data_IF_262128467684
#
_entry.id   IF_262128467684
#
_cell.length_a   1.000
_cell.length_b   1.000
_cell.length_c   1.000
_cell.angle_alpha   90.00
_cell.angle_beta   90.00
_cell.angle_gamma   90.00
#
_symmetry.space_group_name_H-M   'P 1'
#
loop_
_entity.id
_entity.type
_entity.pdbx_description
1 polymer ?
#
# COMPACT_ATOMS: atom_id res chain seq x y z
N UNK A 1 13.95 54.43 18.68
CA UNK A 1 13.47 54.39 17.72
C UNK A 1 14.16 52.80 17.19
N UNK A 2 12.98 51.92 18.06
CA UNK A 2 13.46 50.56 17.98
C UNK A 2 11.70 49.92 17.03
N UNK A 3 12.56 49.24 15.70
CA UNK A 3 11.67 48.72 14.63
C UNK A 3 10.99 47.30 15.27
N UNK A 4 10.06 46.83 15.82
CA UNK A 4 9.41 46.06 15.84
C UNK A 4 9.16 45.15 14.59
N UNK A 5 10.20 44.28 14.44
CA UNK A 5 10.04 43.29 13.30
C UNK A 5 8.57 42.49 13.62
N UNK A 6 7.86 42.54 13.08
CA UNK A 6 6.97 41.61 12.80
C UNK A 6 6.90 40.01 13.00
N UNK A 7 6.53 39.48 14.37
CA UNK A 7 6.88 37.98 14.00
C UNK A 7 5.49 37.72 13.69
N UNK A 8 5.15 37.17 12.73
CA UNK A 8 4.20 36.78 11.83
C UNK A 8 4.15 35.54 12.46
N UNK A 9 2.43 35.17 13.39
CA UNK A 9 2.09 34.32 14.42
C UNK A 9 1.83 32.84 13.15
N UNK A 10 2.10 32.24 13.26
CA UNK A 10 1.70 30.45 12.40
C UNK A 10 0.71 30.58 13.58
N UNK A 11 -0.89 30.85 12.31
CA UNK A 11 -1.84 30.77 12.76
C UNK A 11 -2.16 29.39 12.45
N UNK A 12 -2.64 28.36 13.24
CA UNK A 12 -2.65 27.31 13.03
C UNK A 12 -3.49 26.80 11.31
N UNK A 13 -2.60 26.22 10.57
CA UNK A 13 -3.04 25.66 8.78
C UNK A 13 -4.35 24.59 8.87
N UNK A 14 -5.26 25.22 8.33
CA UNK A 14 -6.22 23.92 7.35
C UNK A 14 -4.90 22.77 6.81
N UNK A 15 -5.51 21.28 6.90
CA UNK A 15 -4.41 20.91 6.12
C UNK A 15 -4.46 21.28 4.44
N UNK A 16 -3.41 20.49 4.39
CA UNK A 16 -3.71 21.02 2.20
C UNK A 16 -4.34 19.83 1.78
N UNK A 17 -4.36 18.51 1.94
CA UNK A 17 -6.29 17.85 1.66
C UNK A 17 -5.67 17.20 2.93
N UNK A 18 -6.94 16.09 3.12
CA UNK A 18 -7.37 15.37 4.24
C UNK A 18 -7.45 13.77 3.20
N UNK A 19 -7.36 12.54 4.10
CA UNK A 19 -7.80 11.50 3.68
C UNK A 19 -8.26 10.06 4.62
N UNK A 20 -8.68 9.54 3.88
CA UNK A 20 -9.61 8.49 4.86
C UNK A 20 -8.55 7.09 4.44
N UNK A 21 -7.98 6.07 5.40
CA UNK A 21 -7.20 5.24 4.75
C UNK A 21 -7.68 3.90 5.61
N UNK A 22 -7.69 2.57 5.32
CA UNK A 22 -8.57 1.55 5.97
C UNK A 22 -7.42 0.33 5.32
N UNK A 23 -7.42 -0.70 5.62
CA UNK A 23 -7.02 -1.47 5.00
C UNK A 23 -7.31 -3.86 5.65
N UNK A 24 -7.05 -4.26 5.02
CA UNK A 24 -7.62 -5.68 5.67
C UNK A 24 -8.91 -5.74 6.07
N UNK A 25 -9.75 -4.94 4.85
CA UNK A 25 -11.07 -5.34 5.34
C UNK A 25 -11.39 -6.80 5.68
N UNK A 26 -10.88 -7.67 4.88
CA UNK A 26 -10.75 -9.26 4.63
C UNK A 26 -11.89 -9.90 5.38
N UNK A 27 -13.16 -8.97 4.63
CA UNK A 27 -14.64 -9.58 4.62
C UNK A 27 -14.72 -11.03 4.25
N UNK A 28 -15.84 -11.79 5.14
CA UNK A 28 -15.91 -13.19 4.43
C UNK A 28 -17.41 -13.34 5.45
N UNK A 29 -18.36 -14.24 5.04
CA UNK A 29 -19.33 -14.18 5.46
C UNK A 29 -19.51 -15.47 6.17
N UNK A 30 -18.29 -15.90 7.25
CA UNK A 30 -17.48 -17.21 7.72
C UNK A 30 -17.83 -16.94 9.32
N UNK A 31 -18.12 -17.32 10.07
CA UNK A 31 -17.55 -17.46 11.42
C UNK A 31 -16.66 -16.97 12.21
N UNK A 32 -16.51 -16.02 12.66
CA UNK A 32 -15.26 -15.74 13.06
C UNK A 32 -13.76 -16.94 13.50
N UNK A 33 -12.66 -16.32 13.30
CA UNK A 33 -11.77 -17.53 13.45
C UNK A 33 -10.46 -16.96 14.20
N UNK A 34 -8.84 -17.02 13.36
CA UNK A 34 -8.04 -17.24 13.75
C UNK A 34 -6.85 -16.83 12.62
N UNK A 35 -6.52 -16.19 12.79
CA UNK A 35 -4.53 -16.22 11.96
C UNK A 35 -4.00 -17.43 11.68
N UNK A 36 -2.64 -17.79 11.49
CA UNK A 36 -1.98 -19.14 11.46
C UNK A 36 -1.16 -18.69 12.92
N UNK A 37 -0.71 -17.24 13.09
CA UNK A 37 -0.54 -17.29 14.64
C UNK A 37 -1.27 -17.37 15.90
N UNK A 38 -2.56 -17.43 15.66
CA UNK A 38 -3.72 -17.23 16.64
C UNK A 38 -4.60 -16.09 16.64
N UNK A 39 -4.42 -15.19 16.39
CA UNK A 39 -4.72 -13.42 16.37
C UNK A 39 -6.31 -14.42 15.82
N UNK A 40 -7.13 -13.30 16.64
CA UNK A 40 -8.48 -13.34 15.79
C UNK A 40 -9.11 -12.73 14.98
N UNK A 41 -9.78 -12.96 14.02
CA UNK A 41 -10.05 -12.39 12.48
C UNK A 41 -11.53 -12.57 12.60
N UNK A 42 -12.33 -11.28 12.93
CA UNK A 42 -13.70 -11.01 12.88
C UNK A 42 -14.57 -10.58 11.38
N UNK A 43 -14.45 -12.19 10.56
CA UNK A 43 -15.05 -11.63 9.13
C UNK A 43 -16.11 -10.90 8.82
N UNK A 44 -16.81 -11.36 9.86
CA UNK A 44 -18.62 -10.66 9.36
C UNK A 44 -18.60 -9.00 10.02
N UNK A 45 -17.52 -8.75 11.06
CA UNK A 45 -17.37 -7.70 11.97
C UNK A 45 -16.73 -6.83 10.65
N UNK A 46 -15.63 -6.93 9.77
CA UNK A 46 -14.70 -6.07 9.73
C UNK A 46 -15.72 -5.44 8.65
N UNK A 47 -17.38 -5.53 7.90
CA UNK A 47 -17.48 -4.64 7.32
C UNK A 47 -18.51 -3.58 8.18
N UNK A 48 -18.99 -4.45 9.35
CA UNK A 48 -19.53 -3.16 10.62
C UNK A 48 -18.24 -1.91 10.37
N UNK A 49 -17.09 -2.57 10.34
CA UNK A 49 -16.03 -1.47 10.81
C UNK A 49 -16.05 -0.79 9.61
N UNK A 50 -15.96 -0.82 8.23
CA UNK A 50 -16.03 -0.20 6.89
C UNK A 50 -16.74 0.49 6.97
N UNK A 51 -18.11 0.75 7.44
CA UNK A 51 -19.66 1.36 7.08
C UNK A 51 -19.33 2.42 8.27
N UNK A 52 -18.69 1.87 9.68
CA UNK A 52 -18.42 3.04 10.67
C UNK A 52 -17.77 4.04 9.86
N UNK A 53 -16.27 3.38 9.50
CA UNK A 53 -15.01 4.18 8.78
C UNK A 53 -15.75 5.09 7.75
N UNK A 54 -16.29 4.85 6.69
CA UNK A 54 -17.16 5.39 5.19
C UNK A 54 -18.48 6.38 6.33
N UNK A 55 -19.20 6.26 7.03
CA UNK A 55 -19.62 6.94 7.92
C UNK A 55 -18.88 8.58 8.49
N UNK A 56 -17.96 7.59 9.02
CA UNK A 56 -17.06 8.98 9.70
C UNK A 56 -16.44 9.87 8.77
N UNK A 57 -16.25 9.21 7.90
CA UNK A 57 -15.26 10.01 6.59
C UNK A 57 -16.50 10.91 5.84
N UNK A 58 -17.60 10.17 5.81
CA UNK A 58 -18.62 11.41 4.62
C UNK A 58 -18.74 12.66 6.29
N UNK A 59 -18.57 12.73 7.56
CA UNK A 59 -19.04 13.51 8.68
C UNK A 59 -17.88 14.32 8.63
N UNK A 60 -16.90 13.60 8.13
CA UNK A 60 -15.42 14.86 8.28
C UNK A 60 -15.68 15.18 6.44
N UNK A 61 -16.76 16.66 6.32
CA UNK A 61 -16.39 17.29 5.37
C UNK A 61 -14.76 17.67 4.41
N UNK A 62 -13.69 17.17 5.02
CA UNK A 62 -12.79 17.70 4.59
C UNK A 62 -11.54 16.91 4.00
N UNK A 63 -12.47 15.40 4.05
CA UNK A 63 -11.65 14.58 2.91
C UNK A 63 -11.70 14.89 1.55
N UNK A 64 -10.67 14.74 0.95
CA UNK A 64 -10.27 14.95 -0.04
C UNK A 64 -10.40 13.58 -1.47
N UNK A 65 -10.15 12.48 -0.33
CA UNK A 65 -10.52 10.99 -1.22
C UNK A 65 -10.58 9.91 0.29
N UNK A 66 -10.85 8.59 -0.12
CA UNK A 66 -9.84 7.47 0.81
C UNK A 66 -9.61 6.03 -0.08
N UNK A 67 -8.67 5.78 0.62
CA UNK A 67 -7.91 4.87 0.25
C UNK A 67 -7.62 3.79 0.65
N UNK A 68 -7.77 2.11 0.18
CA UNK A 68 -7.99 0.83 0.32
C UNK A 68 -6.48 0.11 0.35
N UNK A 69 -5.96 0.07 1.50
CA UNK A 69 -4.86 -0.61 1.44
C UNK A 69 -4.71 -2.12 0.91
N UNK A 70 -5.92 -2.56 0.08
CA UNK A 70 -6.20 -4.29 0.01
C UNK A 70 -6.38 -4.85 0.88
N UNK A 71 -6.54 -6.22 0.53
CA UNK A 71 -7.32 -6.81 1.61
C UNK A 71 -8.79 -7.14 1.24
N UNK A 72 -9.23 -7.01 0.55
CA UNK A 72 -11.00 -6.93 0.64
C UNK A 72 -11.73 -7.77 1.44
N UNK A 73 -10.95 -9.13 0.99
CA UNK A 73 -12.27 -10.30 1.15
C UNK A 73 -11.13 -10.93 1.28
N UNK A 74 -11.32 -11.70 2.64
CA UNK A 74 -10.33 -12.73 3.08
C UNK A 74 -10.47 -13.76 2.08
N UNK A 75 -9.11 -14.50 2.28
CA UNK A 75 -8.70 -15.67 1.62
C UNK A 75 -9.85 -16.96 1.91
N UNK A 76 -9.98 -17.24 3.37
CA UNK A 76 -11.19 -18.23 3.79
C UNK A 76 -12.39 -18.04 3.10
N UNK A 77 -12.78 -16.70 2.47
CA UNK A 77 -14.34 -16.85 1.67
C UNK A 77 -14.00 -17.81 1.08
N UNK A 78 -15.43 -18.38 0.84
CA UNK A 78 -15.89 -19.70 -0.21
C UNK A 78 -16.03 -19.22 -1.83
N UNK A 79 -14.96 -19.60 -2.28
CA UNK A 79 -14.97 -19.63 -3.82
C UNK A 79 -15.80 -18.86 -4.72
N UNK A 80 -16.95 -19.69 -4.11
CA UNK A 80 -18.42 -19.20 -4.93
C UNK A 80 -18.91 -17.75 -4.66
N UNK A 81 -18.98 -17.32 -3.21
CA UNK A 81 -18.65 -16.27 -2.77
C UNK A 81 -18.00 -15.23 -2.65
N UNK A 82 -16.97 -15.48 -3.50
CA UNK A 82 -15.72 -14.37 -3.60
C UNK A 82 -16.15 -13.37 -4.23
N UNK A 83 -17.00 -13.39 -5.53
CA UNK A 83 -17.39 -12.17 -6.32
C UNK A 83 -18.19 -11.47 -5.59
N UNK A 84 -19.13 -12.30 -5.44
CA UNK A 84 -20.45 -11.22 -4.08
C UNK A 84 -20.04 -10.43 -3.25
N UNK A 85 -18.64 -11.49 -2.20
CA UNK A 85 -18.12 -10.49 -1.58
C UNK A 85 -17.53 -9.26 -1.93
N UNK A 86 -16.63 -9.41 -2.90
CA UNK A 86 -16.10 -8.25 -3.48
C UNK A 86 -16.83 -7.08 -3.65
N UNK A 87 -18.09 -7.54 -4.28
CA UNK A 87 -19.19 -6.57 -4.77
C UNK A 87 -20.01 -5.77 -3.56
N UNK A 88 -19.85 -6.79 -2.15
CA UNK A 88 -20.69 -5.83 -1.49
C UNK A 88 -19.66 -5.14 -0.70
N UNK A 89 -18.50 -5.20 -0.49
CA UNK A 89 -17.60 -4.54 0.40
C UNK A 89 -17.40 -3.20 -0.83
N UNK A 90 -17.06 -3.61 -1.96
CA UNK A 90 -16.90 -2.15 -3.25
C UNK A 90 -18.24 -1.26 -3.18
N UNK A 91 -19.41 -1.93 -3.09
CA UNK A 91 -20.49 -1.30 -2.90
C UNK A 91 -20.68 0.10 -1.41
N UNK A 92 -19.89 -0.91 -0.50
CA UNK A 92 -19.62 -0.20 0.73
C UNK A 92 -18.87 1.14 0.72
N UNK A 93 -17.97 1.00 -0.10
CA UNK A 93 -17.29 2.17 -0.43
C UNK A 93 -17.54 2.98 -1.44
N UNK A 94 -18.59 2.75 -2.40
CA UNK A 94 -19.34 3.37 -3.05
C UNK A 94 -20.01 4.75 -2.18
N UNK A 95 -20.19 4.74 -0.84
CA UNK A 95 -21.20 5.20 -0.05
C UNK A 95 -20.36 6.17 0.46
N UNK A 96 -19.17 6.47 0.03
CA UNK A 96 -18.14 7.41 0.98
C UNK A 96 -18.51 8.53 -0.48
N UNK A 97 -18.63 9.91 0.01
CA UNK A 97 -19.36 11.41 -1.01
C UNK A 97 -17.68 11.96 -1.71
N UNK A 98 -16.34 10.95 -2.14
CA UNK A 98 -15.26 11.21 -2.46
C UNK A 98 -14.87 10.28 -3.32
N UNK A 99 -13.54 10.23 -3.92
CA UNK A 99 -13.14 9.21 -4.78
C UNK A 99 -12.71 8.48 -3.92
N UNK A 100 -12.79 6.94 -4.41
CA UNK A 100 -12.31 5.58 -3.26
C UNK A 100 -10.71 5.50 -4.31
N UNK A 101 -9.49 5.35 -3.81
CA UNK A 101 -8.44 4.57 -4.28
C UNK A 101 -8.05 3.48 -3.85
N UNK A 102 -7.83 2.14 -4.47
CA UNK A 102 -7.32 0.54 -4.20
C UNK A 102 -6.04 0.05 -4.50
N UNK A 103 -5.88 -0.65 -3.66
CA UNK A 103 -4.43 -1.15 -3.64
C UNK A 103 -4.99 -2.82 -4.37
N UNK A 104 -4.31 -3.58 -4.31
CA UNK A 104 -4.78 -5.07 -4.45
C UNK A 104 -3.84 -5.97 -3.40
N UNK A 105 -4.39 -7.02 -2.69
CA UNK A 105 -3.65 -7.69 -1.68
C UNK A 105 -3.65 -9.26 -1.99
N UNK A 106 -2.53 -9.61 -1.35
CA UNK A 106 -3.08 -11.75 -1.46
C UNK A 106 -4.12 -11.61 -1.57
N UNK A 107 -5.30 -11.52 -0.40
CA UNK A 107 -6.40 -11.93 -0.09
C UNK A 107 -7.04 -11.65 -1.20
N UNK A 108 -6.86 -10.29 -1.96
CA UNK A 108 -7.68 -9.97 -2.88
C UNK A 108 -7.33 -11.20 -4.30
N UNK A 109 -5.77 -11.56 -4.23
CA UNK A 109 -5.53 -12.32 -5.55
C UNK A 109 -5.58 -13.95 -5.15
N UNK A 110 -6.24 -14.05 -4.00
CA UNK A 110 -6.64 -15.75 -3.94
C UNK A 110 -7.98 -15.47 -3.97
N UNK A 111 -9.25 -14.56 -4.18
CA UNK A 111 -10.42 -14.68 -4.27
C UNK A 111 -10.76 -14.11 -6.06
N UNK A 112 -10.16 -13.45 -6.25
CA UNK A 112 -10.80 -13.27 -7.38
C UNK A 112 -9.66 -12.46 -8.66
N UNK A 113 -9.24 -13.61 -9.77
CA UNK A 113 -8.43 -13.21 -10.92
C UNK A 113 -8.55 -11.61 -11.28
N UNK A 114 -6.96 -10.78 -11.71
CA UNK A 114 -6.73 -9.66 -11.86
C UNK A 114 -7.96 -8.89 -13.02
N UNK A 115 -8.21 -9.83 -13.98
CA UNK A 115 -9.73 -9.47 -15.11
C UNK A 115 -10.76 -9.11 -14.34
N UNK A 116 -11.30 -9.67 -13.47
CA UNK A 116 -12.48 -9.88 -12.73
C UNK A 116 -12.12 -8.56 -11.68
N UNK A 117 -11.35 -8.26 -10.66
CA UNK A 117 -11.03 -7.66 -9.54
C UNK A 117 -10.70 -6.25 -10.01
N UNK A 118 -9.68 -6.14 -10.75
CA UNK A 118 -9.57 -4.74 -10.78
C UNK A 118 -10.84 -3.86 -11.68
N UNK A 119 -11.26 -4.03 -12.86
CA UNK A 119 -12.38 -3.46 -12.72
C UNK A 119 -13.78 -3.33 -11.78
N UNK A 120 -13.75 -4.59 -11.13
CA UNK A 120 -14.31 -3.69 -9.69
C UNK A 120 -13.82 -2.92 -8.67
N UNK A 121 -12.78 -2.66 -8.85
CA UNK A 121 -11.74 -2.02 -7.64
C UNK A 121 -11.74 -0.38 -8.47
N UNK A 122 -12.32 -0.20 -9.95
CA UNK A 122 -12.04 0.86 -10.82
C UNK A 122 -10.40 1.26 -11.08
N UNK A 123 -9.22 0.02 -10.46
CA UNK A 123 -8.32 0.64 -11.29
C UNK A 123 -7.36 0.56 -12.59
N UNK A 124 -7.15 1.41 -12.89
CA UNK A 124 -6.92 1.85 -14.13
C UNK A 124 -6.22 0.90 -14.98
N UNK A 125 -6.68 -0.12 -15.51
CA UNK A 125 -6.27 -1.63 -15.84
C UNK A 125 -5.68 -1.05 -17.52
N UNK A 126 -4.46 -0.23 -17.79
CA UNK A 126 -4.10 0.39 -19.13
C UNK A 126 -3.47 -0.70 -19.96
N UNK A 127 -2.87 -1.91 -19.20
CA UNK A 127 -2.29 -2.80 -20.32
C UNK A 127 -2.33 -4.15 -19.74
N UNK A 128 -3.30 -5.21 -19.50
CA UNK A 128 -3.13 -6.23 -19.83
C UNK A 128 -3.20 -7.11 -17.65
N UNK A 129 -3.36 -6.04 -17.14
CA UNK A 129 -3.92 -6.38 -15.25
C UNK A 129 -2.60 -5.94 -14.32
N UNK A 130 -2.48 -4.80 -15.26
CA UNK A 130 -1.51 -3.65 -14.26
C UNK A 130 -2.24 -2.91 -13.42
N UNK A 131 -1.42 -3.08 -11.89
CA UNK A 131 -2.50 -2.61 -10.83
C UNK A 131 -2.00 -1.05 -10.18
N UNK A 132 -1.03 -0.76 -10.75
CA UNK A 132 -0.07 0.64 -10.13
C UNK A 132 -0.59 1.69 -11.22
N UNK A 133 -0.71 2.88 -10.54
CA UNK A 133 -1.07 4.20 -11.16
C UNK A 133 -0.46 5.30 -9.98
N UNK A 134 -0.37 6.41 -10.83
CA UNK A 134 -0.61 7.70 -9.76
C UNK A 134 -1.42 8.34 -10.03
N UNK A 135 -1.87 9.40 -9.32
CA UNK A 135 -3.05 10.67 -8.80
C UNK A 135 -2.18 11.72 -8.52
N UNK A 136 -2.99 12.92 -8.29
CA UNK A 136 -2.71 14.31 -7.95
C UNK A 136 -4.23 14.75 -6.93
N UNK A 137 -3.54 14.46 -5.62
CA UNK A 137 -4.72 15.05 -4.87
C UNK A 137 -5.08 16.39 -4.63
N UNK A 138 -3.91 17.30 -4.76
CA UNK A 138 -3.78 18.58 -4.69
C UNK A 138 -2.10 19.35 -5.63
N UNK A 139 -2.79 20.00 -5.71
CA UNK A 139 -1.76 21.10 -6.52
C UNK A 139 -0.30 20.90 -5.76
N UNK A 140 0.75 20.85 -5.96
CA UNK A 140 2.03 19.96 -5.77
C UNK A 140 2.23 18.58 -5.07
N UNK A 141 1.44 17.51 -4.79
CA UNK A 141 1.47 16.49 -4.69
C UNK A 141 1.05 15.45 -5.64
N UNK A 142 1.72 14.02 -5.61
CA UNK A 142 1.55 13.29 -6.25
C UNK A 142 1.68 11.85 -5.71
N UNK A 143 0.37 11.03 -5.41
CA UNK A 143 0.00 9.34 -5.01
C UNK A 143 0.53 8.58 -6.35
N UNK A 144 1.40 7.76 -5.26
CA UNK A 144 1.85 6.95 -6.51
C UNK A 144 1.38 5.31 -5.64
N UNK A 145 0.73 4.38 -6.68
CA UNK A 145 0.54 2.99 -5.78
C UNK A 145 0.59 2.27 -6.67
N UNK A 146 1.60 0.84 -5.51
CA UNK A 146 2.43 0.43 -6.60
C UNK A 146 1.91 -1.36 -6.18
N UNK A 147 1.93 -1.86 -6.98
CA UNK A 147 1.47 -3.40 -7.35
C UNK A 147 2.82 -4.01 -6.32
N UNK A 148 2.54 -4.36 -5.08
CA UNK A 148 3.48 -5.44 -5.03
C UNK A 148 3.52 -6.71 -4.91
N UNK A 149 2.20 -6.83 -6.07
CA UNK A 149 2.04 -8.30 -6.56
C UNK A 149 2.45 -8.78 -7.64
N UNK A 150 2.83 -7.75 -8.37
CA UNK A 150 3.38 -7.41 -9.97
C UNK A 150 4.19 -9.32 -10.46
N UNK A 151 5.69 -9.09 -9.44
CA UNK A 151 5.98 -10.73 -9.80
C UNK A 151 5.58 -10.54 -8.43
N UNK A 152 4.57 -12.38 -8.68
CA UNK A 152 4.20 -13.08 -7.46
C UNK A 152 4.12 -14.46 -8.17
N UNK A 153 3.91 -15.47 -7.10
CA UNK A 153 3.31 -16.84 -7.52
C UNK A 153 1.76 -16.25 -7.56
N UNK A 154 1.17 -15.92 -7.49
CA UNK A 154 -0.14 -15.66 -6.98
C UNK A 154 -1.27 -14.39 -7.81
N UNK A 155 -2.42 -14.58 -8.80
CA UNK A 155 -2.89 -13.49 -9.09
C UNK A 155 -2.83 -13.05 -10.32
N UNK A 156 -2.29 -14.34 -11.16
CA UNK A 156 -1.45 -14.00 -12.71
C UNK A 156 -1.68 -15.69 -12.98
N UNK A 157 -1.99 -15.67 -14.27
CA UNK A 157 -2.10 -17.29 -14.96
C UNK A 157 -1.43 -17.96 -14.43
N UNK A 158 -1.12 -19.61 -14.03
CA UNK A 158 0.02 -20.41 -13.65
C UNK A 158 1.42 -20.09 -14.50
N UNK A 159 1.03 -20.67 -15.67
CA UNK A 159 2.11 -20.14 -17.47
C UNK A 159 2.30 -18.59 -17.56
N UNK A 160 2.03 -17.65 -16.75
CA UNK A 160 2.43 -16.55 -16.77
C UNK A 160 4.17 -16.21 -16.77
N UNK A 161 4.58 -15.13 -17.10
CA UNK A 161 6.03 -14.98 -17.27
C UNK A 161 6.08 -14.92 -16.15
N UNK A 162 5.69 -13.50 -15.34
CA UNK A 162 5.49 -12.93 -14.32
C UNK A 162 5.32 -14.06 -12.69
N UNK A 163 4.85 -15.34 -12.80
CA UNK A 163 4.57 -16.18 -12.05
C UNK A 163 5.80 -17.46 -12.28
N UNK A 164 6.03 -17.56 -13.29
CA UNK A 164 7.17 -18.31 -13.69
C UNK A 164 8.72 -18.17 -12.63
N UNK A 165 8.65 -16.80 -13.31
CA UNK A 165 9.70 -15.97 -12.65
C UNK A 165 9.50 -16.08 -10.74
N UNK A 166 8.46 -15.64 -10.76
CA UNK A 166 8.15 -15.60 -8.83
C UNK A 166 8.41 -17.26 -8.33
N UNK A 167 7.59 -17.97 -9.15
CA UNK A 167 8.28 -19.62 -8.68
C UNK A 167 9.45 -19.97 -8.91
N UNK A 168 10.33 -19.66 -9.49
CA UNK A 168 11.96 -19.31 -9.82
C UNK A 168 12.70 -19.08 -8.53
N UNK A 169 12.36 -17.81 -8.25
CA UNK A 169 12.82 -17.01 -7.00
C UNK A 169 12.12 -17.45 -5.84
N UNK A 170 11.44 -18.09 -5.44
CA UNK A 170 11.05 -18.73 -4.22
C UNK A 170 11.44 -20.05 -4.06
N UNK A 171 11.59 -20.89 -5.25
CA UNK A 171 12.52 -22.01 -5.22
C UNK A 171 14.00 -21.62 -4.78
N UNK A 172 14.43 -20.53 -5.20
CA UNK A 172 15.80 -20.46 -4.46
C UNK A 172 15.89 -19.95 -3.39
N UNK A 173 14.89 -19.40 -2.69
CA UNK A 173 15.32 -18.45 -1.24
C UNK A 173 14.39 -18.42 -0.59
N UNK A 174 13.36 -19.45 -0.53
CA UNK A 174 13.17 -20.61 0.37
C UNK A 174 12.80 -21.74 0.45
N UNK A 175 13.60 -22.33 1.29
CA UNK A 175 13.68 -24.27 1.16
C UNK A 175 12.67 -24.69 1.30
N UNK A 176 11.53 -24.45 1.87
CA UNK A 176 10.84 -25.33 2.33
C UNK A 176 9.74 -25.38 1.57
N UNK A 177 9.41 -26.75 1.40
CA UNK A 177 8.31 -27.80 1.14
C UNK A 177 6.90 -26.58 0.63
N UNK A 178 6.31 -26.20 1.79
CA UNK A 178 5.41 -25.04 1.43
C UNK A 178 5.83 -23.87 1.85
N UNK A 179 5.87 -22.92 0.47
CA UNK A 179 6.11 -21.84 0.42
C UNK A 179 5.66 -20.44 1.41
N UNK A 180 4.64 -20.71 2.29
CA UNK A 180 4.14 -19.62 3.14
C UNK A 180 4.80 -20.23 4.56
N UNK A 181 5.68 -21.01 4.59
CA UNK A 181 6.37 -21.56 6.12
C UNK A 181 7.34 -20.68 6.13
N UNK A 182 7.61 -19.53 7.21
CA UNK A 182 9.38 -19.11 7.26
C UNK A 182 10.11 -20.20 8.07
N UNK A 183 10.12 -21.46 8.46
CA UNK A 183 11.02 -22.03 9.19
C UNK A 183 11.95 -22.02 8.69
N UNK A 184 13.19 -21.68 9.04
CA UNK A 184 14.82 -21.91 8.93
C UNK A 184 15.04 -20.66 8.12
N UNK A 185 13.94 -19.37 7.61
CA UNK A 185 14.79 -18.28 7.15
C UNK A 185 14.59 -16.93 8.31
N UNK A 186 15.99 -16.29 8.23
CA UNK A 186 16.70 -15.84 9.65
C UNK A 186 16.42 -13.87 9.00
N UNK A 187 15.84 -12.96 9.54
CA UNK A 187 15.74 -11.62 9.31
C UNK A 187 14.79 -11.18 8.30
N UNK A 188 15.52 -10.84 7.35
CA UNK A 188 14.99 -10.20 6.35
C UNK A 188 14.32 -11.02 5.29
N UNK A 189 15.05 -12.71 5.27
CA UNK A 189 14.71 -13.50 4.57
C UNK A 189 13.40 -14.62 4.67
N UNK A 190 13.08 -13.79 5.71
CA UNK A 190 11.73 -14.27 6.20
C UNK A 190 10.59 -13.39 5.31
N UNK A 191 10.77 -12.44 4.57
CA UNK A 191 10.04 -12.30 3.77
C UNK A 191 9.60 -13.11 2.36
N UNK A 192 10.15 -13.77 2.40
CA UNK A 192 10.57 -14.84 1.03
C UNK A 192 9.55 -16.10 1.33
N UNK A 193 8.25 -15.51 1.49
CA UNK A 193 7.01 -16.05 1.31
C UNK A 193 5.89 -16.04 -0.15
N UNK A 194 5.27 -17.10 -0.20
CA UNK A 194 4.54 -17.44 -1.42
C UNK A 194 3.61 -16.32 -1.26
N UNK A 195 2.85 -15.94 -0.11
CA UNK A 195 2.02 -14.96 -0.08
C UNK A 195 2.30 -13.62 0.12
N UNK A 196 4.03 -13.03 -0.13
CA UNK A 196 3.87 -12.01 -0.64
C UNK A 196 4.61 -11.97 -2.30
N UNK A 197 4.99 -10.99 -2.96
CA UNK A 197 5.68 -10.63 -4.13
C UNK A 197 6.38 -9.57 -4.19
N UNK A 198 6.84 -9.09 -5.40
CA UNK A 198 8.18 -8.15 -5.62
C UNK A 198 7.17 -7.11 -6.76
N UNK A 199 7.85 -5.84 -6.84
CA UNK A 199 7.86 -4.83 -7.76
C UNK A 199 8.74 -5.03 -8.69
N UNK A 200 8.08 -5.64 -10.18
CA UNK A 200 8.77 -5.93 -11.14
C UNK A 200 9.76 -4.52 -11.93
N UNK A 201 10.02 -5.14 -12.99
CA UNK A 201 11.50 -3.92 -13.46
C UNK A 201 10.54 -3.23 -14.17
N UNK A 202 9.99 -3.43 -15.07
CA UNK A 202 9.06 -2.61 -15.57
C UNK A 202 8.35 -1.39 -15.09
N UNK A 203 7.92 -1.70 -13.42
CA UNK A 203 7.23 -1.05 -12.68
C UNK A 203 8.35 -0.09 -11.98
N UNK A 204 9.07 -0.83 -11.75
CA UNK A 204 10.42 -0.30 -11.20
C UNK A 204 10.97 1.38 -12.20
N UNK A 205 10.85 1.15 -13.39
CA UNK A 205 11.15 2.18 -14.37
C UNK A 205 10.52 3.09 -14.66
N UNK A 206 8.85 2.92 -14.71
CA UNK A 206 7.78 3.17 -14.57
C UNK A 206 8.18 4.69 -13.29
N UNK A 207 8.40 3.50 -11.92
CA UNK A 207 8.17 4.55 -10.63
C UNK A 207 9.30 5.60 -11.16
N UNK A 208 10.70 5.08 -11.65
CA UNK A 208 11.63 6.15 -11.88
C UNK A 208 10.89 7.30 -13.34
N UNK A 209 10.75 7.05 -13.83
CA UNK A 209 9.82 8.33 -14.23
C UNK A 209 9.07 9.68 -14.09
N UNK A 210 7.96 8.49 -13.12
CA UNK A 210 7.01 9.14 -12.17
C UNK A 210 7.81 10.18 -11.36
N UNK A 211 8.70 9.78 -10.46
CA UNK A 211 9.33 10.45 -9.85
C UNK A 211 10.47 11.63 -10.52
N UNK A 212 11.29 11.21 -11.44
CA UNK A 212 11.82 12.43 -12.38
C UNK A 212 10.61 13.38 -12.62
N UNK A 213 9.67 13.12 -13.20
CA UNK A 213 8.48 14.22 -13.50
C UNK A 213 7.90 14.99 -12.18
N UNK A 214 7.75 14.39 -11.31
CA UNK A 214 7.46 14.72 -9.94
C UNK A 214 8.65 15.92 -9.36
N UNK A 215 9.87 15.75 -9.70
CA UNK A 215 11.41 16.43 -9.12
C UNK A 215 11.23 17.88 -10.37
N UNK A 216 10.80 17.54 -11.61
CA UNK A 216 10.97 18.50 -12.54
C UNK A 216 9.52 19.75 -12.50
N UNK A 217 8.31 18.85 -11.97
CA UNK A 217 7.37 19.83 -11.22
C UNK A 217 7.42 20.38 -10.29
N UNK A 218 8.45 19.85 -9.21
CA UNK A 218 8.75 20.51 -8.06
C UNK A 218 7.23 20.14 -6.90
N UNK A 219 6.94 18.48 -7.55
CA UNK A 219 5.74 17.91 -6.44
C UNK A 219 6.19 17.11 -5.30
N UNK A 220 5.31 16.80 -4.12
CA UNK A 220 5.75 16.21 -3.35
C UNK A 220 4.81 15.02 -3.73
N UNK A 221 5.75 13.81 -3.50
CA UNK A 221 5.61 12.18 -3.88
C UNK A 221 5.45 11.51 -2.21
N UNK A 222 4.28 10.97 -1.92
CA UNK A 222 3.76 9.89 -1.37
C UNK A 222 3.42 8.38 -1.81
N UNK A 223 4.43 7.72 -1.65
CA UNK A 223 4.11 6.57 -2.14
C UNK A 223 3.77 5.66 -1.24
N UNK A 224 2.62 4.43 -2.02
CA UNK A 224 2.27 3.31 -1.38
C UNK A 224 2.80 2.05 -1.89
N UNK A 225 3.08 1.08 -0.84
CA UNK A 225 3.04 -0.30 -1.33
C UNK A 225 2.58 -1.44 -0.31
N UNK A 226 1.69 -2.16 -0.82
CA UNK A 226 0.57 -2.94 0.17
C UNK A 226 2.03 -3.14 1.33
N UNK A 227 1.33 -3.06 2.65
CA UNK A 227 2.31 -3.80 3.78
C UNK A 227 0.63 -4.08 4.82
N UNK A 228 0.68 -5.25 4.88
CA UNK A 228 -0.03 -6.01 5.89
C UNK A 228 -0.03 -5.38 6.93
N UNK A 229 0.79 -4.51 7.23
CA UNK A 229 1.04 -4.08 8.83
C UNK A 229 0.74 -2.12 8.43
N UNK A 230 0.23 -1.39 8.43
CA UNK A 230 -0.35 -0.08 8.88
C UNK A 230 0.65 0.27 9.82
N UNK A 231 1.92 0.14 9.66
CA UNK A 231 3.21 0.93 9.58
C UNK A 231 3.18 1.90 8.44
N UNK A 232 2.72 2.59 7.80
CA UNK A 232 3.20 3.90 7.01
C UNK A 232 5.05 3.80 7.15
N UNK A 233 6.20 3.97 6.73
CA UNK A 233 7.54 4.26 6.63
C UNK A 233 7.55 5.67 7.53
N UNK A 234 7.65 5.19 9.18
CA UNK A 234 7.40 6.28 9.99
C UNK A 234 7.33 5.05 11.21
N UNK A 235 8.26 5.72 12.25
CA UNK A 235 8.81 5.21 13.33
C UNK A 235 9.74 4.00 13.23
N UNK A 236 10.91 4.03 14.00
CA UNK A 236 12.01 3.01 13.94
C UNK A 236 11.33 2.10 15.47
N UNK A 237 10.56 1.48 15.00
CA UNK A 237 9.78 0.04 15.53
C UNK A 237 9.68 -1.28 15.07
N UNK A 238 10.05 -2.26 15.27
CA UNK A 238 10.34 -3.67 14.55
C UNK A 238 9.26 -4.02 13.49
N UNK A 239 9.72 -3.98 12.12
CA UNK A 239 8.99 -4.52 11.16
C UNK A 239 9.37 -5.98 11.10
N UNK A 240 7.84 -6.91 11.15
CA UNK A 240 8.17 -8.19 10.82
C UNK A 240 8.59 -8.13 9.41
N UNK A 241 9.79 -9.03 9.19
CA UNK A 241 10.63 -8.59 8.03
C UNK A 241 9.46 -9.82 7.07
N UNK A 242 8.51 -10.74 7.69
CA UNK A 242 7.86 -11.75 6.81
C UNK A 242 7.02 -10.82 6.19
N UNK A 243 6.58 -9.39 5.84
CA UNK A 243 5.38 -9.05 5.35
C UNK A 243 5.98 -7.58 4.35
N UNK A 244 7.56 -7.67 3.65
CA UNK A 244 8.27 -6.89 2.79
C UNK A 244 8.31 -7.54 1.39
N UNK A 245 7.85 -6.84 0.48
CA UNK A 245 8.54 -7.21 -0.55
C UNK A 245 9.41 -7.90 -0.59
N UNK A 246 9.87 -8.87 -2.09
CA UNK A 246 10.98 -9.80 -1.58
C UNK A 246 12.18 -9.08 -2.08
N UNK A 247 12.14 -7.56 -3.16
CA UNK A 247 12.95 -6.63 -3.44
C UNK A 247 12.66 -5.72 -2.75
N UNK A 248 12.20 -5.51 -1.16
CA UNK A 248 12.17 -4.51 -0.20
C UNK A 248 13.56 -3.41 0.05
N UNK A 249 14.73 -4.15 -0.69
CA UNK A 249 16.21 -3.45 -0.36
C UNK A 249 16.09 -2.48 -1.11
N UNK A 250 15.69 -2.50 -2.70
CA UNK A 250 16.01 -1.35 -3.38
C UNK A 250 15.11 -0.13 -3.30
N UNK A 251 13.90 -0.12 -2.36
CA UNK A 251 13.23 1.22 -2.02
C UNK A 251 13.93 2.07 -0.96
N UNK A 252 15.11 1.97 -0.86
CA UNK A 252 15.93 3.11 0.03
C UNK A 252 15.65 4.20 -0.97
N UNK A 253 14.60 5.08 -0.86
CA UNK A 253 14.43 6.34 -1.31
C UNK A 253 14.24 7.77 -0.65
N UNK A 254 15.35 7.95 -0.29
CA UNK A 254 15.73 9.36 0.11
C UNK A 254 15.14 10.14 -0.35
N UNK A 255 14.14 10.57 -0.06
CA UNK A 255 13.30 11.95 -0.21
C UNK A 255 12.01 12.00 0.20
N UNK A 256 11.34 11.19 0.69
CA UNK A 256 10.10 10.60 1.04
C UNK A 256 9.68 11.92 2.46
N UNK A 257 8.61 12.70 2.25
CA UNK A 257 7.93 13.40 3.43
C UNK A 257 7.32 12.13 4.37
N UNK A 258 8.28 12.13 5.80
CA UNK A 258 7.69 11.49 6.96
C UNK A 258 6.85 12.04 7.62
N UNK A 259 5.26 11.52 7.83
CA UNK A 259 4.14 12.32 8.60
C UNK A 259 4.23 12.25 9.39
N UNK A 260 4.92 12.58 10.73
CA UNK A 260 5.04 12.32 11.95
C UNK A 260 4.27 13.26 12.77
N UNK A 261 2.62 13.05 13.35
CA UNK A 261 2.19 13.17 14.67
C UNK A 261 0.82 12.74 14.77
N UNK A 262 0.70 12.12 15.76
CA UNK A 262 -0.36 12.34 16.09
C UNK A 262 -1.36 10.55 16.20
N UNK A 263 -0.54 9.52 16.12
CA UNK A 263 -1.06 8.09 16.19
C UNK A 263 -2.02 7.61 17.57
N UNK A 264 -2.76 8.13 18.49
CA UNK A 264 -3.10 7.44 19.46
C UNK A 264 -4.01 6.18 18.93
N UNK A 265 -3.57 4.97 19.14
CA UNK A 265 -3.93 3.57 18.79
C UNK A 265 -5.34 3.70 19.33
N UNK A 266 -6.22 3.17 18.97
CA UNK A 266 -7.27 2.10 18.98
C UNK A 266 -7.87 1.41 17.95
N UNK A 267 -7.92 0.35 17.64
CA UNK A 267 -9.55 0.21 16.03
C UNK A 267 -9.09 0.93 14.67
N UNK A 268 -8.05 0.79 14.25
CA UNK A 268 -8.19 0.90 12.60
C UNK A 268 -9.05 1.79 11.71
N UNK A 269 -9.21 3.00 12.31
CA UNK A 269 -9.45 4.25 11.65
C UNK A 269 -8.18 5.07 11.89
N UNK A 270 -7.75 5.90 10.78
CA UNK A 270 -6.82 6.39 10.37
C UNK A 270 -7.11 7.71 9.76
N UNK A 271 -6.95 9.07 10.12
CA UNK A 271 -7.77 10.29 9.57
C UNK A 271 -6.22 10.57 9.33
N UNK A 272 -5.55 10.94 8.03
CA UNK A 272 -4.64 11.65 7.53
C UNK A 272 -4.69 13.39 7.53
N UNK A 273 -3.70 13.84 7.73
CA UNK A 273 -3.91 15.65 7.85
C UNK A 273 -2.30 15.50 7.49
N UNK A 274 -2.20 16.42 6.08
CA UNK A 274 -0.96 16.73 5.51
C UNK A 274 -0.86 18.08 5.94
N UNK A 275 0.20 18.47 6.64
CA UNK A 275 0.59 20.04 6.72
C UNK A 275 1.30 20.49 6.09
N UNK A 276 1.58 21.93 6.21
CA UNK A 276 3.04 22.58 5.55
C UNK A 276 3.91 22.54 6.52
N UNK A 277 5.41 21.64 6.30
CA UNK A 277 6.41 21.56 7.11
C UNK A 277 7.23 22.58 6.41
N UNK A 278 7.86 23.24 7.08
CA UNK A 278 9.08 24.41 6.53
C UNK A 278 10.51 23.32 6.32
N UNK A 279 10.87 23.61 5.54
CA UNK A 279 12.38 23.05 5.07
C UNK A 279 13.49 23.50 5.32
N UNK A 280 14.17 23.16 6.49
CA UNK A 280 15.96 23.47 7.07
C UNK A 280 16.79 22.49 6.11
N UNK A 281 17.51 22.55 5.51
CA UNK A 281 18.98 21.99 4.62
C UNK A 281 19.20 20.54 4.97
N UNK A 282 19.15 19.40 4.55
CA UNK A 282 19.66 18.59 4.73
C UNK A 282 20.77 17.91 2.85
N UNK A 283 21.90 17.50 3.02
CA UNK A 283 22.67 17.03 1.75
C UNK A 283 22.68 15.93 0.97
N UNK A 284 22.57 15.65 0.00
CA UNK A 284 22.46 14.34 -0.62
C UNK A 284 23.76 13.57 -0.65
N UNK A 285 23.55 12.14 -0.12
CA UNK A 285 24.89 11.05 0.09
C UNK A 285 24.91 10.71 -1.17
N UNK A 286 25.88 9.94 -1.63
CA UNK A 286 26.42 9.24 -2.68
C UNK A 286 25.62 7.68 -3.31
N UNK A 287 24.26 7.57 -2.93
CA UNK A 287 23.98 6.26 -2.79
C UNK A 287 23.54 5.44 -4.15
N UNK A 288 23.18 6.61 -5.23
CA UNK A 288 23.12 6.17 -6.49
C UNK A 288 24.08 5.32 -7.32
N UNK A 289 25.40 5.69 -7.21
CA UNK A 289 26.14 5.09 -7.95
C UNK A 289 26.18 3.72 -8.43
N UNK A 290 25.88 3.09 -7.21
CA UNK A 290 26.52 1.42 -7.25
C UNK A 290 25.23 0.69 -8.19
N UNK A 291 24.40 1.24 -8.78
CA UNK A 291 23.61 0.48 -9.24
C UNK A 291 24.33 0.32 -11.30
N UNK A 292 24.55 1.04 -11.66
CA UNK A 292 25.10 1.53 -13.08
C UNK A 292 27.07 0.55 -12.82
N UNK A 293 27.55 0.70 -12.12
CA UNK A 293 28.61 -0.44 -11.90
C UNK A 293 28.97 -2.07 -11.97
N UNK A 294 27.27 -1.91 -11.52
CA UNK A 294 27.28 -3.58 -11.55
C UNK A 294 26.70 -4.31 -13.09
N UNK A 295 26.58 -3.77 -13.82
CA UNK A 295 25.89 -3.98 -15.42
C UNK A 295 26.98 -3.44 -16.29
N UNK A 296 28.06 -3.18 -16.41
CA UNK A 296 29.21 -3.02 -17.50
C UNK A 296 30.31 -4.18 -17.25
N UNK A 297 30.19 -5.45 -17.36
CA UNK A 297 30.81 -6.39 -17.69
C UNK A 297 30.10 -7.53 -18.78
#
# INVERSE_FOLDING_TARGET
MGSANGLTNGRGGHPLFAFGVITDVQYADIPNGHSFLGVPRFYRHSMLVLQRAVKSWNNNKNLNFAIHFGDIVDGKCPKDQSLNAVKKVVDEFENFKGPVYHMIGNHCLYNLPRDKLLPLLKIPNLDGGRAYYEFSPAPGYRFVVLDGYDISAIGWPHDHPKTLEALKFLRERNPNSDKNSPNGLEGLDRRFLMFNGAVGEEQMEWLDCVLRDAINMKQKVVDTIMKEDIRLILTGFIIECSKLPWNARQFVLQDMIFMTEGIQSILTEFIIQCLKLPWNTLQVPSCWNRWNEKHQH
#
